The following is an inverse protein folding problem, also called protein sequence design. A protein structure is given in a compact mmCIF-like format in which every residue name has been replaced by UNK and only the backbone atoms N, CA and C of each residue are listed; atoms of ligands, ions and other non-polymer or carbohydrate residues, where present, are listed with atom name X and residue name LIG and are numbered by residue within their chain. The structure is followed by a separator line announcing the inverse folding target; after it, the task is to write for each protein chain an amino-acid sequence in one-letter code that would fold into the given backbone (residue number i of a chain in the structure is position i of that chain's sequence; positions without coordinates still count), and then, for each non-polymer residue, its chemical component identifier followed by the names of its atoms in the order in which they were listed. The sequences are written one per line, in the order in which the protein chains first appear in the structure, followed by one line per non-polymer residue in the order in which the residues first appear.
data_IF_963409861901
#
_entry.id   IF_963409861901
#
_cell.length_a   1.000
_cell.length_b   1.000
_cell.length_c   1.000
_cell.angle_alpha   90.00
_cell.angle_beta   90.00
_cell.angle_gamma   90.00
#
_symmetry.space_group_name_H-M   'P 1'
#
loop_
_entity.id
_entity.type
_entity.pdbx_description
1 polymer ?
#
# COMPACT_ATOMS: atom_id res chain seq x y z
N UNK A 1 -12.48 4.26 11.54
CA UNK A 1 -12.85 2.88 12.62
C UNK A 1 -11.74 3.01 13.19
N UNK A 2 -12.02 2.25 14.73
CA UNK A 2 -11.53 2.12 16.03
C UNK A 2 -10.40 0.82 15.67
N UNK A 3 -9.29 1.08 15.50
CA UNK A 3 -7.86 -0.23 15.17
C UNK A 3 -7.78 -1.16 16.27
N UNK A 4 -8.49 -0.90 17.88
CA UNK A 4 -8.38 -1.87 18.43
C UNK A 4 -9.29 -2.74 18.63
N UNK A 5 -10.53 -2.63 17.24
CA UNK A 5 -11.79 -3.93 16.91
C UNK A 5 -11.25 -4.47 15.68
N UNK A 6 -10.46 -3.78 15.10
CA UNK A 6 -9.87 -4.09 13.47
C UNK A 6 -9.49 -5.55 13.69
N UNK A 7 -9.29 -6.25 12.28
CA UNK A 7 -8.99 -7.39 12.01
C UNK A 7 -8.63 -7.29 10.60
N UNK A 8 -7.07 -7.12 10.90
CA UNK A 8 -6.09 -6.47 9.75
C UNK A 8 -5.30 -7.52 9.13
N UNK A 9 -5.42 -7.29 7.64
CA UNK A 9 -5.07 -7.97 7.16
C UNK A 9 -3.55 -7.20 6.11
N UNK A 10 -2.42 -7.63 6.80
CA UNK A 10 -1.59 -6.53 5.68
C UNK A 10 -0.19 -6.99 5.09
N UNK A 11 -0.77 -6.68 3.53
CA UNK A 11 0.45 -7.56 2.21
C UNK A 11 1.83 -6.98 2.71
N UNK A 12 2.69 -8.25 2.34
CA UNK A 12 4.01 -8.02 2.43
C UNK A 12 4.69 -7.65 3.71
N UNK A 13 3.90 -7.84 5.20
CA UNK A 13 3.75 -7.95 6.25
C UNK A 13 5.51 -8.52 6.82
N UNK A 14 6.23 -8.89 6.15
CA UNK A 14 7.58 -9.60 6.71
C UNK A 14 8.98 -8.53 6.32
N UNK A 15 8.61 -7.47 6.01
CA UNK A 15 9.98 -6.46 5.99
C UNK A 15 9.27 -4.91 6.08
N UNK A 16 10.12 -3.92 6.26
CA UNK A 16 9.82 -2.75 5.82
C UNK A 16 8.74 -2.58 6.42
N UNK A 17 7.99 -1.36 5.51
CA UNK A 17 6.52 -1.10 6.23
C UNK A 17 5.86 -1.54 6.71
N UNK A 18 5.52 -3.07 5.96
CA UNK A 18 4.48 -3.55 6.11
C UNK A 18 4.45 -4.33 8.00
N UNK A 19 6.14 -4.45 8.21
CA UNK A 19 6.50 -4.88 9.06
C UNK A 19 5.91 -4.01 10.69
N UNK A 20 5.99 -2.84 10.25
CA UNK A 20 5.93 -1.78 11.27
C UNK A 20 4.49 -1.42 11.20
N UNK A 21 3.54 -1.33 10.41
CA UNK A 21 1.98 -1.36 10.18
C UNK A 21 1.69 -2.66 10.95
N UNK A 22 2.12 -3.85 10.58
CA UNK A 22 1.74 -5.31 11.45
C UNK A 22 1.90 -5.09 13.23
N UNK A 23 2.76 -4.84 13.60
CA UNK A 23 3.59 -4.34 14.93
C UNK A 23 2.62 -3.26 15.56
N UNK A 24 2.69 -2.17 14.85
CA UNK A 24 1.90 -1.14 15.27
C UNK A 24 0.24 -1.28 15.83
N UNK A 25 -0.39 -2.34 14.72
CA UNK A 25 -1.52 -2.51 14.59
C UNK A 25 -1.92 -3.40 16.08
N UNK A 26 -0.93 -4.04 16.04
CA UNK A 26 -0.87 -5.38 17.36
C UNK A 26 -0.75 -4.28 18.68
N UNK A 27 -0.03 -3.62 19.01
CA UNK A 27 0.32 -2.62 19.85
C UNK A 27 -0.98 -1.85 20.15
N UNK A 28 -2.00 -1.71 18.80
CA UNK A 28 -3.25 -0.72 19.42
C UNK A 28 -4.40 -2.05 19.14
N UNK A 29 -4.41 -3.30 19.67
CA UNK A 29 -4.82 -4.16 20.23
C UNK A 29 -5.83 -4.74 19.20
N UNK A 30 -5.53 -4.27 17.82
CA UNK A 30 -5.90 -5.51 16.49
C UNK A 30 -5.50 -6.71 16.43
N UNK A 31 -6.13 -7.91 15.96
CA UNK A 31 -6.11 -8.88 15.27
C UNK A 31 -5.33 -8.95 14.19
N UNK A 32 -4.02 -9.44 13.64
CA UNK A 32 -3.44 -8.75 12.62
C UNK A 32 -2.73 -10.24 11.90
N UNK A 33 -3.43 -10.53 10.98
CA UNK A 33 -2.58 -11.36 9.82
C UNK A 33 -2.02 -10.73 8.66
N UNK A 34 -0.48 -11.40 8.76
CA UNK A 34 0.70 -10.52 8.46
C UNK A 34 0.66 -11.92 7.12
N UNK A 35 0.72 -10.57 6.04
CA UNK A 35 0.87 -11.97 4.58
C UNK A 35 1.88 -11.54 4.18
N UNK A 36 2.64 -12.71 3.71
CA UNK A 36 3.48 -12.58 3.09
C UNK A 36 3.50 -14.12 1.96
N UNK A 37 4.23 -13.89 1.03
CA UNK A 37 4.12 -15.28 0.19
C UNK A 37 5.21 -16.46 0.38
N UNK A 38 6.22 -16.25 1.48
CA UNK A 38 6.47 -17.02 2.44
C UNK A 38 6.25 -16.76 3.87
N UNK A 39 5.11 -17.33 4.22
CA UNK A 39 4.46 -16.57 6.00
C UNK A 39 5.68 -17.05 6.97
N UNK A 40 6.66 -18.15 7.03
CA UNK A 40 7.40 -18.30 7.92
C UNK A 40 8.66 -16.81 7.95
N UNK A 41 8.57 -16.24 6.85
CA UNK A 41 9.15 -14.49 7.42
C UNK A 41 8.63 -13.66 7.71
N UNK A 42 7.03 -13.82 8.58
CA UNK A 42 6.76 -13.02 9.21
C UNK A 42 7.02 -12.62 10.81
N UNK A 43 8.11 -12.08 11.14
CA UNK A 43 8.36 -12.92 12.46
C UNK A 43 8.04 -11.69 13.70
N UNK A 44 6.92 -11.59 13.79
CA UNK A 44 6.09 -9.99 14.68
C UNK A 44 5.47 -10.73 15.42
N UNK A 45 6.21 -10.05 16.92
CA UNK A 45 5.23 -11.08 17.65
C UNK A 45 3.73 -10.84 17.90
N UNK A 46 2.76 -11.64 18.12
CA UNK A 46 1.10 -11.69 17.79
C UNK A 46 0.37 -10.82 16.41
N UNK A 47 1.56 -11.41 15.42
CA UNK A 47 0.69 -11.23 14.03
C UNK A 47 0.84 -13.11 13.96
N UNK A 48 -0.31 -13.14 13.21
CA UNK A 48 -1.13 -14.22 12.61
C UNK A 48 -0.17 -14.30 11.23
N UNK A 49 0.67 -15.17 10.66
CA UNK A 49 1.57 -15.34 9.42
C UNK A 49 0.11 -16.40 8.92
N UNK A 50 -0.05 -15.06 7.62
CA UNK A 50 -0.68 -16.10 6.13
C UNK A 50 -0.33 -15.55 4.58
N UNK A 51 -0.31 -16.93 3.93
CA UNK A 51 -0.11 -17.13 2.85
C UNK A 51 -0.54 -16.25 2.01
N UNK A 52 0.21 -15.66 0.96
CA UNK A 52 -0.60 -14.82 0.34
C UNK A 52 1.05 -14.29 -0.52
N UNK A 53 0.62 -14.36 -1.94
CA UNK A 53 0.76 -13.42 -3.16
C UNK A 53 0.09 -12.91 -3.51
N UNK A 54 0.51 -11.70 -4.33
CA UNK A 54 -0.39 -10.38 -5.12
C UNK A 54 -0.66 -10.94 -6.07
N UNK A 55 0.37 -11.31 -6.79
CA UNK A 55 0.01 -11.88 -8.17
C UNK A 55 -0.29 -13.22 -8.42
N UNK A 56 -1.02 -13.81 -7.20
CA UNK A 56 -1.47 -15.21 -7.82
C UNK A 56 -3.17 -14.90 -7.65
N UNK A 57 -4.11 -15.17 -8.11
CA UNK A 57 -5.48 -14.72 -7.41
C UNK A 57 -6.22 -16.00 -7.00
N UNK A 58 -5.62 -17.20 -6.75
CA UNK A 58 -5.79 -18.67 -6.08
C UNK A 58 -5.18 -18.37 -4.67
N UNK A 59 -4.33 -17.91 -4.84
CA UNK A 59 -3.27 -17.20 -3.77
C UNK A 59 -4.96 -16.25 -2.22
N UNK A 60 -4.71 -15.46 -3.18
CA UNK A 60 -5.77 -14.07 -2.92
C UNK A 60 -7.09 -14.87 -2.16
N UNK A 61 -7.89 -15.65 -3.09
CA UNK A 61 -8.81 -16.18 -2.67
C UNK A 61 -9.10 -17.12 -1.61
N UNK A 62 -7.58 -17.70 -1.53
CA UNK A 62 -7.52 -18.58 -0.32
C UNK A 62 -7.19 -17.83 0.65
N UNK A 63 -5.97 -16.74 0.79
CA UNK A 63 -6.07 -16.10 2.03
C UNK A 63 -7.43 -15.32 2.55
N UNK A 64 -8.30 -14.59 1.51
CA UNK A 64 -9.40 -14.28 1.57
C UNK A 64 -10.66 -15.43 2.86
N UNK A 65 -10.59 -16.86 2.75
CA UNK A 65 -11.40 -17.45 3.19
C UNK A 65 -10.22 -17.54 4.41
N UNK A 66 -9.09 -17.73 4.75
CA UNK A 66 -8.68 -17.62 6.20
C UNK A 66 -9.11 -16.84 6.75
N UNK A 67 -8.83 -15.27 6.38
CA UNK A 67 -8.72 -14.41 6.84
C UNK A 67 -10.46 -13.59 7.11
N UNK A 68 -11.39 -14.60 6.85
CA UNK A 68 -12.79 -14.83 6.80
C UNK A 68 -13.75 -13.52 7.90
N UNK A 69 -12.75 -13.32 8.68
CA UNK A 69 -13.32 -12.04 9.88
C UNK A 69 -12.46 -10.50 9.43
N UNK A 70 -11.77 -10.53 8.44
CA UNK A 70 -11.19 -9.32 8.23
C UNK A 70 -12.04 -8.32 8.22
N UNK A 71 -11.65 -6.77 8.82
CA UNK A 71 -11.88 -5.61 8.72
C UNK A 71 -11.49 -4.70 8.31
N UNK A 72 -10.26 -4.95 7.84
CA UNK A 72 -9.45 -3.86 7.46
C UNK A 72 -8.16 -5.02 6.63
N UNK A 73 -8.16 -4.01 5.35
CA UNK A 73 -7.12 -4.61 4.41
C UNK A 73 -6.17 -3.65 3.98
N UNK A 74 -4.86 -4.13 4.00
CA UNK A 74 -3.83 -2.82 3.55
C UNK A 74 -2.69 -3.28 2.68
N UNK A 75 -2.70 -2.91 1.47
CA UNK A 75 -1.92 -3.16 0.50
C UNK A 75 -1.03 -2.75 0.15
N UNK A 76 0.20 -3.02 1.02
CA UNK A 76 1.82 -2.77 1.36
C UNK A 76 2.64 -3.10 0.43
N UNK A 77 2.39 -5.16 -0.17
CA UNK A 77 3.10 -5.26 -1.08
C UNK A 77 3.18 -4.85 -2.50
N UNK A 78 4.30 -4.19 -2.66
CA UNK A 78 4.99 -3.81 -3.71
C UNK A 78 6.30 -4.08 -4.27
N UNK A 79 6.54 -3.44 -5.59
CA UNK A 79 8.08 -3.82 -5.65
C UNK A 79 8.40 -2.44 -6.39
N UNK A 80 9.57 -2.10 -7.18
CA UNK A 80 10.36 -1.41 -7.78
C UNK A 80 11.27 -2.26 -8.75
N UNK A 81 11.45 -2.09 -9.94
CA UNK A 81 12.79 -2.99 -10.34
C UNK A 81 13.72 -1.97 -10.98
N UNK A 82 13.12 -0.83 -11.20
CA UNK A 82 14.42 0.22 -11.89
C UNK A 82 13.99 0.29 -13.37
N UNK A 83 13.08 -0.15 -13.94
CA UNK A 83 13.05 -0.44 -15.39
C UNK A 83 12.72 1.11 -15.91
N UNK A 84 13.25 1.49 -17.03
CA UNK A 84 13.13 2.71 -17.71
C UNK A 84 12.16 2.08 -19.00
N UNK A 85 10.68 3.03 -18.97
CA UNK A 85 9.88 2.94 -19.89
C UNK A 85 10.13 2.77 -21.45
N UNK A 86 10.97 3.33 -21.77
CA UNK A 86 12.06 3.14 -23.46
C UNK A 86 12.91 1.93 -23.44
N UNK A 87 13.88 1.90 -22.70
CA UNK A 87 14.81 1.29 -22.74
C UNK A 87 15.11 0.13 -21.99
N UNK A 88 14.34 -0.09 -21.17
CA UNK A 88 13.60 -1.33 -19.47
C UNK A 88 12.95 -2.20 -20.46
N UNK A 89 13.61 -3.72 -19.91
CA UNK A 89 12.91 -4.65 -20.01
C UNK A 89 11.32 -4.45 -19.78
N UNK A 90 10.74 -5.25 -20.65
CA UNK A 90 8.67 -4.63 -20.37
C UNK A 90 8.71 -5.90 -19.66
N UNK A 91 9.21 -7.08 -19.67
CA UNK A 91 8.25 -7.66 -18.54
C UNK A 91 8.86 -7.60 -17.30
N UNK A 92 9.98 -6.52 -16.46
CA UNK A 92 10.22 -5.77 -15.87
C UNK A 92 8.49 -4.94 -15.43
N UNK A 93 8.81 -3.69 -16.25
CA UNK A 93 7.55 -2.96 -16.46
C UNK A 93 6.27 -3.69 -16.03
N UNK A 94 6.06 -5.24 -16.58
CA UNK A 94 4.56 -6.26 -16.54
C UNK A 94 4.39 -6.26 -14.52
N UNK A 95 5.75 -6.65 -14.50
CA UNK A 95 5.93 -7.51 -13.53
C UNK A 95 5.81 -6.23 -11.91
N UNK A 96 6.09 -4.55 -12.15
CA UNK A 96 5.79 -3.75 -11.45
C UNK A 96 4.40 -3.44 -11.28
N UNK A 97 3.42 -3.54 -12.58
CA UNK A 97 2.04 -3.73 -12.64
C UNK A 97 1.27 -4.40 -12.46
N UNK A 98 1.80 -5.81 -12.93
CA UNK A 98 0.85 -6.81 -11.73
C UNK A 98 1.01 -6.74 -10.16
N UNK A 99 2.49 -6.70 -9.64
CA UNK A 99 2.49 -6.25 -8.09
C UNK A 99 1.93 -5.15 -8.14
N UNK A 100 2.04 -3.93 -8.40
CA UNK A 100 1.60 -2.49 -7.57
C UNK A 100 0.21 -2.19 -7.73
N UNK A 101 -0.44 -2.96 -8.75
CA UNK A 101 -1.43 -2.41 -9.22
C UNK A 101 -2.62 -3.30 -9.76
N UNK A 102 -2.34 -4.62 -10.55
CA UNK A 102 -3.64 -5.66 -10.46
C UNK A 102 -3.70 -6.21 -8.72
N UNK A 103 -2.48 -6.43 -7.99
CA UNK A 103 -2.18 -7.23 -7.27
C UNK A 103 -3.08 -6.44 -5.93
N UNK A 104 -3.37 -5.49 -5.78
CA UNK A 104 -3.80 -4.39 -5.04
C UNK A 104 -5.48 -4.51 -5.28
N UNK A 105 -5.97 -4.58 -7.08
CA UNK A 105 -7.07 -4.99 -7.39
C UNK A 105 -7.79 -5.87 -7.02
N UNK A 106 -7.04 -7.28 -7.50
CA UNK A 106 -7.35 -8.04 -6.69
C UNK A 106 -7.70 -8.75 -5.33
N UNK A 107 -6.79 -8.04 -4.69
CA UNK A 107 -7.05 -8.74 -3.10
C UNK A 107 -8.09 -7.42 -2.64
N UNK A 108 -8.54 -6.09 -3.23
CA UNK A 108 -9.43 -5.28 -2.56
C UNK A 108 -10.73 -6.74 -3.38
N UNK A 109 -10.95 -6.77 -4.17
CA UNK A 109 -12.20 -7.78 -4.82
C UNK A 109 -12.07 -8.85 -3.93
N UNK A 110 -11.15 -9.33 -3.52
CA UNK A 110 -11.70 -10.49 -3.07
C UNK A 110 -11.86 -10.33 -1.30
N UNK A 111 -11.31 -9.30 -0.71
CA UNK A 111 -11.56 -8.75 0.55
C UNK A 111 -12.52 -7.99 1.46
N UNK A 112 -13.17 -7.46 -0.10
CA UNK A 112 -14.11 -6.17 0.07
C UNK A 112 -15.68 -6.98 0.42
N UNK A 113 -15.87 -8.03 -0.05
CA UNK A 113 -17.05 -9.10 0.53
C UNK A 113 -16.88 -9.30 1.75
N UNK A 114 -15.81 -9.81 2.65
CA UNK A 114 -15.02 -9.95 3.63
C UNK A 114 -16.02 -9.07 4.59
N UNK A 115 -15.22 -7.66 4.28
CA UNK A 115 -15.11 -6.56 4.73
C UNK A 115 -16.75 -6.23 5.05
N UNK A 116 -17.23 -5.91 4.13
CA UNK A 116 -18.93 -6.27 4.01
C UNK A 116 -19.82 -6.64 5.04
N UNK A 117 -19.59 -8.08 4.76
CA UNK A 117 -19.88 -9.06 5.36
C UNK A 117 -19.83 -8.85 7.22
N UNK A 118 -18.66 -8.29 7.42
CA UNK A 118 -18.86 -8.16 8.94
C UNK A 118 -18.97 -6.89 9.17
N UNK A 119 -19.94 -5.91 8.35
CA UNK A 119 -20.60 -4.55 8.66
C UNK A 119 -19.48 -3.32 8.11
N UNK A 120 -18.55 -3.68 7.19
CA UNK A 120 -17.66 -2.61 6.98
C UNK A 120 -16.32 -2.06 7.39
N UNK A 121 -15.76 -1.22 6.82
CA UNK A 121 -13.98 -1.73 7.34
C UNK A 121 -13.51 -0.50 6.49
N UNK A 122 -12.48 -0.77 6.11
CA UNK A 122 -11.44 0.30 5.60
C UNK A 122 -10.58 -1.19 4.65
N UNK A 123 -9.96 -0.04 4.03
CA UNK A 123 -8.82 -0.25 2.61
C UNK A 123 -7.88 0.35 2.86
N UNK A 124 -6.36 0.08 2.92
CA UNK A 124 -5.42 1.37 2.67
C UNK A 124 -4.48 0.90 1.57
N UNK A 125 -4.41 1.34 0.31
CA UNK A 125 -3.59 1.19 -0.56
C UNK A 125 -2.47 2.16 -0.20
N UNK A 126 -1.02 1.67 -0.18
CA UNK A 126 0.25 2.10 -0.09
C UNK A 126 0.36 2.72 -1.17
N UNK A 127 1.04 4.20 -1.13
CA UNK A 127 1.28 4.41 -2.51
C UNK A 127 2.79 5.35 -2.77
N UNK A 128 2.67 5.99 -3.54
CA UNK A 128 4.38 6.90 -3.66
C UNK A 128 3.90 8.18 -3.87
N UNK A 129 5.21 9.39 -3.82
CA UNK A 129 5.20 10.70 -4.28
C UNK A 129 4.88 10.28 -6.10
N UNK A 130 5.43 9.30 -6.42
CA UNK A 130 5.31 9.02 -7.52
C UNK A 130 4.64 8.79 -8.48
N UNK A 131 3.24 8.03 -7.87
CA UNK A 131 2.39 8.09 -8.18
C UNK A 131 1.72 9.72 -9.07
N UNK A 132 2.23 10.47 -8.39
CA UNK A 132 1.83 12.02 -9.19
C UNK A 132 3.20 13.02 -10.04
N UNK A 133 4.47 12.43 -9.37
CA UNK A 133 5.41 12.73 -10.02
C UNK A 133 6.34 12.03 -10.90
N UNK A 134 6.95 11.66 -12.22
CA UNK A 134 7.31 10.76 -12.76
C UNK A 134 8.40 11.14 -13.16
N UNK A 135 9.75 10.59 -12.48
CA UNK A 135 11.07 11.10 -12.85
C UNK A 135 11.18 9.68 -14.50
N UNK A 136 12.52 10.31 -14.92
CA UNK A 136 12.54 9.24 -16.39
C UNK A 136 13.30 7.77 -15.74
N UNK A 137 13.87 7.94 -14.36
CA UNK A 137 14.52 6.52 -14.01
C UNK A 137 13.94 5.41 -13.33
N UNK A 138 12.25 6.25 -13.05
CA UNK A 138 11.60 4.87 -11.85
C UNK A 138 10.16 5.47 -12.79
N UNK A 139 10.16 5.45 -14.13
CA UNK A 139 9.18 6.29 -14.96
C UNK A 139 7.96 4.60 -15.13
N UNK A 140 8.96 2.93 -14.82
CA UNK A 140 8.03 2.22 -14.60
C UNK A 140 6.72 2.16 -13.40
N UNK A 141 8.06 2.22 -12.50
CA UNK A 141 7.46 2.12 -11.12
C UNK A 141 6.12 3.09 -10.83
N UNK A 142 6.31 4.44 -11.01
CA UNK A 142 5.75 5.56 -10.99
C UNK A 142 4.47 5.68 -12.13
N UNK A 143 4.33 4.75 -13.30
CA UNK A 143 3.08 4.09 -14.07
C UNK A 143 2.42 3.30 -13.49
N UNK A 144 2.95 2.17 -12.36
CA UNK A 144 2.17 1.91 -11.70
C UNK A 144 1.69 2.12 -10.08
N UNK A 145 2.59 3.15 -10.26
CA UNK A 145 1.17 3.76 -8.93
C UNK A 145 0.72 4.87 -9.19
N UNK A 146 0.88 5.55 -10.16
CA UNK A 146 -0.34 6.27 -10.66
C UNK A 146 -1.92 5.57 -10.83
N UNK A 147 -1.33 4.08 -11.79
CA UNK A 147 -2.73 3.52 -11.79
C UNK A 147 -2.97 2.73 -10.39
N UNK A 148 -2.53 2.49 -9.39
CA UNK A 148 -2.88 2.34 -8.38
C UNK A 148 -3.47 3.67 -7.08
N UNK A 149 -2.87 4.89 -7.38
CA UNK A 149 -3.75 6.13 -7.06
C UNK A 149 -5.23 5.99 -7.49
N UNK A 150 -5.13 6.33 -9.32
CA UNK A 150 -6.59 5.96 -10.07
C UNK A 150 -7.56 4.63 -9.25
N UNK A 151 -6.98 3.54 -9.30
CA UNK A 151 -7.30 2.47 -8.45
C UNK A 151 -8.10 3.05 -6.95
N UNK A 152 -7.74 3.92 -6.12
CA UNK A 152 -7.87 3.91 -5.32
C UNK A 152 -9.12 5.12 -4.74
N UNK A 153 -8.84 6.07 -6.01
CA UNK A 153 -10.22 7.34 -6.22
C UNK A 153 -11.12 6.31 -6.53
N UNK A 154 -11.42 5.50 -7.89
CA UNK A 154 -12.45 4.90 -8.13
C UNK A 154 -13.08 4.02 -7.38
N UNK A 155 -12.20 3.11 -6.75
CA UNK A 155 -12.80 2.11 -5.66
C UNK A 155 -13.63 2.64 -4.54
N UNK A 156 -12.68 3.83 -3.74
CA UNK A 156 -13.48 4.47 -2.69
C UNK A 156 -14.94 5.09 -3.34
N UNK A 157 -15.17 5.46 -4.39
CA UNK A 157 -16.45 5.61 -4.81
C UNK A 157 -17.60 4.17 -4.65
N UNK A 158 -16.80 3.31 -5.12
CA UNK A 158 -17.86 2.16 -5.68
C UNK A 158 -17.67 1.35 -4.25
N UNK A 159 -16.48 1.52 -3.01
CA UNK A 159 -16.78 0.69 -1.85
C UNK A 159 -17.25 1.45 -1.00
N UNK A 160 -17.78 3.20 -1.14
CA UNK A 160 -18.84 3.61 -0.04
C UNK A 160 -20.46 3.20 0.39
N UNK A 161 -20.84 2.72 -0.51
CA UNK A 161 -22.01 1.93 -0.60
C UNK A 161 -22.16 1.08 0.97
N UNK A 162 -21.00 -0.08 0.33
CA UNK A 162 -20.64 -0.87 1.19
C UNK A 162 -19.97 -0.59 2.35
N UNK A 163 -20.08 0.67 3.13
CA UNK A 163 -19.82 1.27 4.21
C UNK A 163 -17.78 1.11 4.46
N UNK A 164 -17.39 0.86 3.43
CA UNK A 164 -15.78 0.57 3.22
C UNK A 164 -15.41 1.54 2.79
N UNK A 165 -14.44 2.49 3.83
CA UNK A 165 -13.64 3.38 3.67
C UNK A 165 -12.40 2.66 2.67
N UNK A 166 -11.70 3.72 1.73
CA UNK A 166 -10.76 3.71 0.70
C UNK A 166 -9.04 4.88 1.44
N UNK A 167 -8.23 4.57 1.36
CA UNK A 167 -7.35 5.15 2.19
C UNK A 167 -6.43 5.21 1.34
N UNK A 168 -5.18 6.37 0.44
CA UNK A 168 -4.63 6.27 0.01
C UNK A 168 -3.27 7.12 0.91
N UNK A 169 -2.10 5.98 1.32
CA UNK A 169 -0.88 6.35 1.47
C UNK A 169 0.05 6.97 0.53
N UNK A 170 0.78 7.94 0.85
CA UNK A 170 1.45 8.92 -0.26
C UNK A 170 2.94 9.30 0.78
N UNK A 171 4.09 8.46 0.29
CA UNK A 171 5.32 8.64 0.77
C UNK A 171 6.46 8.96 0.30
N UNK A 172 7.72 9.59 0.22
CA UNK A 172 8.45 9.56 -0.91
C UNK A 172 9.80 8.99 -0.35
N UNK A 173 10.74 8.31 -0.25
CA UNK A 173 11.99 7.69 0.23
C UNK A 173 11.27 6.84 1.78
N UNK A 174 11.48 5.95 1.95
CA UNK A 174 11.97 5.24 3.55
C UNK A 174 13.02 4.54 3.57
N UNK A 175 13.29 4.64 5.20
CA UNK A 175 14.23 3.84 5.40
C UNK A 175 13.77 2.39 5.16
N UNK A 176 13.89 1.83 4.07
CA UNK A 176 13.59 0.25 3.89
C UNK A 176 15.05 -0.33 2.67
N UNK A 177 15.11 -1.03 2.61
CA UNK A 177 15.79 -2.70 1.58
C UNK A 177 15.29 -1.94 0.51
N UNK A 178 14.10 -1.45 0.09
CA UNK A 178 13.77 -0.69 -1.47
C UNK A 178 14.62 0.74 -1.71
N UNK A 179 14.75 1.37 -0.42
CA UNK A 179 15.79 2.55 -0.67
C UNK A 179 17.03 2.54 -0.77
N UNK A 180 17.59 1.09 -0.49
CA UNK A 180 19.06 0.98 0.00
C UNK A 180 20.14 2.25 -0.59
N UNK A 181 19.96 2.02 -1.61
CA UNK A 181 20.77 3.18 -2.47
C UNK A 181 20.46 4.91 -2.35
N UNK A 182 19.66 5.28 -1.56
CA UNK A 182 18.90 6.06 -1.08
C UNK A 182 19.98 7.12 0.38
N UNK A 183 20.51 8.12 -0.19
CA UNK A 183 21.08 8.95 1.17
C UNK A 183 20.21 8.87 2.61
N UNK A 184 20.76 8.54 3.82
CA UNK A 184 19.83 8.48 5.21
C UNK A 184 19.11 9.55 5.03
N UNK A 185 19.86 11.00 5.10
CA UNK A 185 18.71 12.25 5.44
C UNK A 185 17.95 12.93 4.37
N UNK A 186 17.96 12.02 3.41
CA UNK A 186 16.50 11.83 2.07
C UNK A 186 15.35 10.50 2.35
N UNK A 187 15.36 10.51 3.58
CA UNK A 187 14.50 9.06 3.95
C UNK A 187 13.85 9.61 5.38
N UNK A 188 12.74 9.14 5.19
CA UNK A 188 11.74 9.05 6.77
C UNK A 188 11.86 7.45 7.27
N UNK A 189 11.47 7.37 8.44
CA UNK A 189 11.22 6.34 9.60
C UNK A 189 10.24 5.41 9.02
N UNK A 190 10.16 4.15 8.44
CA UNK A 190 9.18 3.44 8.12
C UNK A 190 8.09 3.41 9.41
N UNK A 191 8.16 3.08 10.41
CA UNK A 191 7.77 3.44 12.12
C UNK A 191 6.72 4.81 11.60
N UNK A 192 7.23 5.64 11.27
CA UNK A 192 6.55 6.87 11.44
C UNK A 192 6.17 7.34 10.78
N UNK A 193 5.57 6.57 9.47
CA UNK A 193 4.55 6.02 8.31
C UNK A 193 3.75 5.19 8.69
N UNK A 194 4.40 4.23 9.30
CA UNK A 194 3.26 3.84 9.91
C UNK A 194 2.38 3.93 11.02
N UNK A 195 2.58 4.90 11.75
CA UNK A 195 2.17 5.77 12.81
C UNK A 195 0.87 6.46 11.94
N UNK A 196 1.61 7.34 11.09
CA UNK A 196 0.57 8.67 10.55
C UNK A 196 -0.69 7.64 9.49
N UNK A 197 -0.12 6.56 9.01
CA UNK A 197 -1.07 5.95 7.98
C UNK A 197 -1.97 5.13 8.80
N UNK A 198 -2.05 4.77 10.12
CA UNK A 198 -2.73 3.84 10.86
C UNK A 198 -4.12 5.19 11.44
N UNK A 199 -3.34 6.39 12.16
CA UNK A 199 -3.68 7.38 12.41
C UNK A 199 -4.87 8.14 11.08
N UNK A 200 -4.21 7.84 10.12
CA UNK A 200 -4.93 8.35 8.80
C UNK A 200 -6.46 7.42 8.42
N UNK A 201 -6.47 6.10 8.99
CA UNK A 201 -7.62 5.00 8.75
C UNK A 201 -8.26 5.57 10.12
N UNK A 202 -8.13 5.50 11.20
CA UNK A 202 -8.84 5.47 12.35
C UNK A 202 -9.80 6.95 11.83
N UNK A 203 -9.18 7.80 11.30
CA UNK A 203 -9.40 9.24 11.21
C UNK A 203 -10.48 9.34 9.78
N UNK A 204 -10.36 8.28 8.52
CA UNK A 204 -10.81 8.16 7.90
C UNK A 204 -10.38 9.07 6.58
N UNK A 205 -9.43 9.80 6.94
CA UNK A 205 -8.62 10.13 5.31
C UNK A 205 -8.52 9.78 4.10
N UNK A 206 -8.79 10.10 3.32
CA UNK A 206 -9.14 9.50 1.79
C UNK A 206 -7.63 9.78 1.22
N UNK A 207 -6.32 10.46 1.67
CA UNK A 207 -5.14 10.89 1.53
C UNK A 207 -4.52 11.38 2.52
N UNK A 208 -3.52 10.04 2.76
CA UNK A 208 -2.75 10.63 3.94
C UNK A 208 -1.10 10.88 3.45
N UNK A 209 -0.57 11.91 3.64
CA UNK A 209 0.57 12.10 3.08
C UNK A 209 1.51 12.51 4.08
N UNK A 210 2.83 11.36 4.16
CA UNK A 210 3.30 10.86 5.14
C UNK A 210 4.67 11.56 5.50
N UNK A 211 4.86 12.22 4.48
CA UNK A 211 6.04 13.04 4.40
C UNK A 211 5.98 14.37 3.71
N UNK A 212 7.56 15.29 3.94
CA UNK A 212 7.44 16.36 3.62
C UNK A 212 7.39 16.64 1.77
N UNK A 213 7.95 15.12 1.20
CA UNK A 213 7.99 15.18 -0.24
C UNK A 213 6.50 14.93 -0.86
N UNK A 214 5.65 14.05 -0.06
CA UNK A 214 4.25 14.13 -1.13
C UNK A 214 3.30 15.29 -0.59
N UNK A 215 3.80 16.03 0.32
CA UNK A 215 2.89 16.88 0.19
C UNK A 215 3.09 18.11 -0.65
N UNK A 216 4.87 18.54 -0.63
CA UNK A 216 5.56 19.29 -1.67
C UNK A 216 4.86 18.73 -3.26
N UNK A 217 4.42 17.57 -3.52
CA UNK A 217 4.61 17.07 -4.73
C UNK A 217 3.20 17.54 -4.81
N UNK A 218 2.17 16.90 -3.78
CA UNK A 218 0.42 17.22 -4.26
C UNK A 218 0.42 18.72 -4.33
N UNK A 219 0.81 19.44 -3.72
CA UNK A 219 0.80 21.30 -3.74
C UNK A 219 1.07 21.19 -4.78
N UNK A 220 2.18 20.86 -5.97
CA UNK A 220 3.27 21.11 -7.22
C UNK A 220 1.96 20.93 -8.57
N UNK A 221 0.78 19.85 -7.68
CA UNK A 221 -0.29 19.62 -9.02
C UNK A 221 -1.19 20.86 -9.69
N UNK A 222 -1.45 21.51 -8.99
CA UNK A 222 -2.11 22.76 -9.18
C UNK A 222 -1.31 23.85 -9.92
N UNK A 223 -0.12 23.77 -10.02
CA UNK A 223 1.00 25.09 -10.84
C UNK A 223 0.78 24.44 -12.29
N UNK A 224 0.81 25.68 -12.95
CA UNK A 224 0.90 25.67 -14.54
C UNK A 224 2.27 24.79 -14.89
N UNK A 225 2.42 24.05 -15.67
CA UNK A 225 3.32 23.26 -16.57
C UNK A 225 4.40 24.47 -16.98
N UNK A 226 5.91 24.30 -15.95
CA UNK A 226 7.17 25.01 -16.47
C UNK A 226 7.22 24.45 -18.04
N UNK A 227 7.79 24.95 -19.06
CA UNK A 227 8.14 25.04 -20.44
C UNK A 227 9.70 25.04 -19.66
N UNK A 228 9.65 23.18 -20.23
CA UNK A 228 11.57 22.76 -19.99
C UNK A 228 12.52 23.84 -20.23
N UNK A 229 13.59 24.41 -19.67
CA UNK A 229 14.39 25.17 -19.81
C UNK A 229 15.37 24.56 -20.94
N UNK A 230 15.47 24.84 -22.19
CA UNK A 230 15.94 23.72 -23.26
C UNK A 230 17.84 23.77 -22.98
#
# INVERSE_FOLDING_TARGET
MELKNAVAVVTGANRGLGRHLAAQLVERGAKVYGAARRPETVDVPGVVPLRLDVTDEASIREAARVASDATLLINNAGISTGATLIGGDVAEVRREMETNFFGPLAATRAFAPVIEGDGGGAVLNVLSALSWFHPAGLGSYAASKAAAWALSDATREELAPRKITVSALHVGYMDTDMAAGVPADQKVAAADVAAQALSGIETGLPEILADETSRYVKQSLSAAPQPDAG
#
